data_IF_057006077616
#
_entry.id   IF_057006077616
#
_cell.length_a   1.000
_cell.length_b   1.000
_cell.length_c   1.000
_cell.angle_alpha   90.00
_cell.angle_beta   90.00
_cell.angle_gamma   90.00
#
_symmetry.space_group_name_H-M   'P 1'
#
loop_
_entity.id
_entity.type
_entity.pdbx_description
1 polymer ?
#
# COMPACT_ATOMS: atom_id res chain seq x y z
N UNK A 1 -15.11 -7.14 -27.10
CA UNK A 1 -15.19 -7.91 -26.89
C UNK A 1 -15.06 -8.78 -26.24
N UNK A 2 -15.40 -9.21 -26.36
CA UNK A 2 -15.24 -9.77 -25.54
C UNK A 2 -14.71 -10.66 -25.92
N UNK A 3 -14.88 -10.84 -25.39
CA UNK A 3 -13.94 -11.51 -25.05
C UNK A 3 -13.96 -11.71 -24.77
N UNK A 4 -13.97 -12.28 -24.93
CA UNK A 4 -13.73 -13.29 -24.51
C UNK A 4 -13.33 -13.22 -22.97
N UNK A 5 -13.26 -13.28 -22.94
CA UNK A 5 -13.55 -13.43 -22.03
C UNK A 5 -12.72 -14.68 -21.49
N UNK A 6 -12.65 -15.22 -21.70
CA UNK A 6 -12.46 -16.47 -20.66
C UNK A 6 -11.30 -16.81 -20.72
N UNK A 7 -10.57 -16.57 -21.72
CA UNK A 7 -8.74 -16.77 -21.50
C UNK A 7 -8.65 -15.52 -20.64
N UNK A 8 -8.74 -14.57 -20.17
CA UNK A 8 -8.43 -13.11 -20.16
C UNK A 8 -7.80 -13.57 -18.76
N UNK A 9 -6.32 -13.26 -18.15
CA UNK A 9 -5.62 -13.26 -17.29
C UNK A 9 -5.49 -11.90 -17.33
N UNK A 10 -5.65 -10.33 -16.74
CA UNK A 10 -5.18 -9.49 -16.90
C UNK A 10 -4.60 -8.95 -15.47
N UNK A 11 -3.19 -8.96 -15.36
CA UNK A 11 -2.54 -8.22 -14.15
C UNK A 11 -2.47 -7.06 -14.61
N UNK A 12 -2.93 -6.49 -13.06
CA UNK A 12 -2.77 -5.35 -12.91
C UNK A 12 -1.87 -4.40 -11.70
N UNK A 13 -0.99 -3.27 -11.56
CA UNK A 13 -0.26 -2.54 -10.94
C UNK A 13 -1.25 -1.61 -10.58
N UNK A 14 -1.70 -1.11 -9.03
CA UNK A 14 -2.30 -0.76 -8.45
C UNK A 14 -2.26 -0.15 -6.91
N UNK A 15 -2.80 1.20 -6.70
CA UNK A 15 -2.35 1.28 -5.13
C UNK A 15 -3.17 0.36 -4.36
N UNK A 16 -2.59 0.17 -3.27
CA UNK A 16 -3.60 -0.90 -2.15
C UNK A 16 -4.64 -0.39 -1.98
N UNK A 17 -5.08 1.04 -2.28
CA UNK A 17 -6.50 1.58 -1.64
C UNK A 17 -7.67 0.65 -3.04
N UNK A 18 -6.90 0.57 -3.81
CA UNK A 18 -8.05 0.24 -4.80
C UNK A 18 -8.09 -1.22 -4.83
N UNK A 19 -7.21 -2.04 -4.38
CA UNK A 19 -7.02 -3.93 -4.35
C UNK A 19 -8.21 -4.07 -3.21
N UNK A 20 -8.63 -3.29 -2.17
CA UNK A 20 -9.41 -3.89 -1.18
C UNK A 20 -10.37 -2.78 -0.97
N UNK A 21 -11.46 -3.35 -0.38
CA UNK A 21 -12.55 -2.45 -0.40
C UNK A 21 -12.50 -1.81 1.45
N UNK A 22 -12.97 -0.39 1.21
CA UNK A 22 -13.16 0.84 2.23
C UNK A 22 -13.33 0.73 3.23
N UNK A 23 -14.49 -0.28 3.37
CA UNK A 23 -15.11 -0.88 4.39
C UNK A 23 -14.77 -1.47 5.22
N UNK A 24 -14.81 -2.81 4.47
CA UNK A 24 -14.58 -4.50 4.97
C UNK A 24 -13.28 -4.68 4.84
N UNK A 25 -12.11 -3.87 4.46
CA UNK A 25 -10.66 -4.07 4.60
C UNK A 25 -10.60 -5.66 3.46
N UNK A 26 -11.16 -6.12 2.82
CA UNK A 26 -11.23 -7.52 2.07
C UNK A 26 -10.84 -6.67 0.78
N UNK A 27 -9.98 -8.19 0.13
CA UNK A 27 -10.21 -7.90 -1.62
C UNK A 27 -11.26 -7.58 -2.44
N UNK A 28 -11.26 -6.29 -2.92
CA UNK A 28 -12.13 -6.33 -3.89
C UNK A 28 -12.79 -7.64 -4.72
N UNK A 29 -14.47 -7.73 -4.77
CA UNK A 29 -14.69 -8.46 -4.89
C UNK A 29 -14.35 -8.58 -6.80
N UNK A 30 -14.22 -9.84 -6.99
CA UNK A 30 -13.64 -10.33 -9.01
C UNK A 30 -12.39 -10.26 -8.96
N UNK A 31 -11.54 -10.13 -7.80
CA UNK A 31 -10.03 -10.00 -8.21
C UNK A 31 -8.73 -10.58 -7.16
N UNK A 32 -8.05 -10.97 -7.65
CA UNK A 32 -7.61 -11.50 -6.79
C UNK A 32 -5.72 -10.87 -6.41
N UNK A 33 -5.25 -10.93 -5.12
CA UNK A 33 -4.00 -10.14 -4.64
C UNK A 33 -2.98 -11.14 -5.05
N UNK A 34 -1.91 -10.57 -5.89
CA UNK A 34 -1.31 -11.52 -6.60
C UNK A 34 0.31 -11.49 -4.76
N UNK A 35 0.40 -12.46 -4.63
CA UNK A 35 1.17 -12.23 -3.25
C UNK A 35 2.94 -12.42 -4.17
N UNK A 36 3.76 -11.52 -3.06
CA UNK A 36 5.19 -11.54 -3.90
C UNK A 36 6.24 -12.73 -3.28
N UNK A 37 7.12 -13.32 -4.29
CA UNK A 37 7.82 -13.86 -3.27
C UNK A 37 9.19 -13.62 -3.11
N UNK A 38 9.30 -12.60 -1.83
CA UNK A 38 10.03 -11.98 -1.56
C UNK A 38 11.34 -12.77 -1.30
N UNK A 39 11.62 -14.03 -1.19
CA UNK A 39 12.94 -14.68 -0.69
C UNK A 39 12.72 -16.00 -1.75
N UNK A 40 12.46 -15.41 -2.86
CA UNK A 40 12.44 -16.33 -4.08
C UNK A 40 12.60 -17.70 -4.09
N UNK A 41 11.96 -18.18 -3.54
CA UNK A 41 11.93 -19.84 -3.35
C UNK A 41 10.66 -20.65 -4.13
N UNK A 42 10.13 -19.85 -4.78
CA UNK A 42 8.95 -20.09 -5.64
C UNK A 42 8.11 -20.69 -4.87
N UNK A 43 7.56 -20.67 -4.19
CA UNK A 43 6.44 -21.10 -2.75
C UNK A 43 6.31 -19.82 -1.89
N UNK A 44 4.67 -19.90 -1.26
CA UNK A 44 4.08 -18.71 -0.77
C UNK A 44 4.27 -19.16 0.69
N UNK A 45 5.36 -18.43 1.78
CA UNK A 45 5.53 -18.85 2.95
C UNK A 45 4.63 -18.66 3.69
N UNK A 46 4.30 -18.49 4.85
CA UNK A 46 3.69 -17.71 6.17
C UNK A 46 4.02 -16.83 5.95
N UNK A 47 5.53 -16.42 6.32
CA UNK A 47 5.51 -14.85 6.43
C UNK A 47 5.53 -14.17 5.39
N UNK A 48 4.82 -14.79 4.01
CA UNK A 48 4.47 -13.98 2.98
C UNK A 48 3.23 -14.20 1.88
N UNK A 49 2.14 -14.91 3.83
CA UNK A 49 0.54 -14.78 3.81
C UNK A 49 0.12 -13.14 4.24
N UNK A 50 0.27 -12.51 4.08
CA UNK A 50 -0.22 -11.06 4.44
C UNK A 50 -1.49 -10.53 3.51
N UNK A 51 -1.62 -11.11 2.69
CA UNK A 51 -2.65 -10.48 1.57
C UNK A 51 -4.19 -10.37 2.31
N UNK A 52 -4.63 -11.17 3.14
CA UNK A 52 -6.08 -11.29 3.51
C UNK A 52 -7.19 -10.57 3.80
N UNK A 53 -6.53 -9.43 4.10
CA UNK A 53 -6.79 -8.03 4.14
C UNK A 53 -5.67 -7.05 4.34
N UNK A 54 -6.52 -5.67 4.27
CA UNK A 54 -5.86 -4.71 3.88
C UNK A 54 -5.09 -4.47 4.99
N UNK A 55 -5.67 -4.32 6.24
CA UNK A 55 -4.70 -4.12 7.36
C UNK A 55 -3.68 -4.56 8.00
N UNK A 56 -3.35 -6.08 7.19
CA UNK A 56 -2.40 -7.02 7.30
C UNK A 56 -1.53 -7.02 6.31
N UNK A 57 -1.79 -6.19 5.07
CA UNK A 57 -0.86 -6.10 4.02
C UNK A 57 -0.18 -5.00 4.20
N UNK A 58 -0.58 -3.79 5.00
CA UNK A 58 -0.47 -2.34 5.40
C UNK A 58 0.73 -2.60 6.72
N UNK A 59 0.16 -3.31 7.64
CA UNK A 59 1.26 -3.96 8.73
C UNK A 59 2.51 -4.67 7.94
N UNK A 60 2.15 -5.72 7.15
CA UNK A 60 3.53 -6.17 6.55
C UNK A 60 4.29 -5.01 5.63
N UNK A 61 3.83 -4.39 5.45
CA UNK A 61 4.60 -2.92 4.64
C UNK A 61 5.28 -1.91 5.94
N UNK A 62 4.64 -1.67 6.47
CA UNK A 62 5.11 -0.69 7.82
C UNK A 62 6.74 -1.70 8.42
N UNK A 63 6.27 -3.33 8.43
CA UNK A 63 7.46 -3.68 9.15
C UNK A 63 8.26 -4.36 8.13
N UNK A 64 8.34 -3.51 6.83
CA UNK A 64 9.48 -4.01 5.83
C UNK A 64 9.23 -5.51 5.54
N UNK A 65 8.10 -6.41 6.01
CA UNK A 65 7.88 -7.53 4.95
C UNK A 65 7.64 -7.49 3.37
N UNK A 66 6.91 -6.46 3.21
CA UNK A 66 6.47 -6.01 1.43
C UNK A 66 8.07 -5.94 1.07
N UNK A 67 8.29 -6.17 -0.54
CA UNK A 67 9.54 -5.88 -0.93
C UNK A 67 9.25 -4.43 -1.52
N UNK A 68 10.60 -3.74 -1.63
CA UNK A 68 10.56 -2.21 -1.97
C UNK A 68 11.61 -1.90 -3.64
N UNK A 69 11.72 -1.67 -4.38
CA UNK A 69 10.09 -2.25 -5.08
C UNK A 69 9.21 -3.16 -5.00
N UNK A 70 7.99 -3.58 -5.33
CA UNK A 70 7.33 -1.71 -5.49
C UNK A 70 6.99 -1.36 -4.63
N UNK A 71 6.84 -1.46 -3.14
CA UNK A 71 6.40 -0.35 -2.20
C UNK A 71 7.44 0.54 -2.04
N UNK A 72 7.61 2.09 -1.99
CA UNK A 72 8.19 3.44 -1.96
C UNK A 72 7.27 4.21 -1.46
N UNK A 73 8.21 4.93 -0.54
CA UNK A 73 8.02 6.19 0.64
C UNK A 73 7.19 7.46 -0.34
N UNK A 74 6.39 8.17 -0.05
CA UNK A 74 5.82 9.39 -0.78
C UNK A 74 7.01 10.54 0.02
N UNK A 75 7.21 11.74 -0.73
CA UNK A 75 7.90 12.26 0.42
C UNK A 75 6.92 14.06 -0.35
N UNK A 76 7.26 14.74 0.82
CA UNK A 76 7.09 16.52 0.56
C UNK A 76 8.23 17.48 0.40
N UNK A 77 8.27 18.02 -0.49
CA UNK A 77 9.13 18.41 -0.77
C UNK A 77 9.00 19.95 -1.03
N UNK A 78 10.52 20.74 -0.21
CA UNK A 78 10.49 22.28 -0.06
C UNK A 78 11.68 22.80 -0.65
N UNK A 79 11.75 23.87 -1.11
CA UNK A 79 13.18 24.40 -1.84
C UNK A 79 13.69 25.11 -0.59
N UNK A 80 14.80 24.30 -0.02
CA UNK A 80 15.52 24.33 1.08
C UNK A 80 14.25 24.06 2.18
N UNK A 81 15.40 24.62 3.53
CA UNK A 81 14.70 23.97 5.01
C UNK A 81 13.74 25.44 4.87
N UNK A 82 11.95 24.78 5.40
CA UNK A 82 11.13 25.64 5.38
C UNK A 82 11.72 26.40 6.69
N UNK A 83 11.01 28.40 6.27
CA UNK A 83 11.19 28.79 7.21
C UNK A 83 9.90 29.37 7.82
N UNK A 84 9.10 29.54 7.33
CA UNK A 84 7.39 29.85 7.77
C UNK A 84 7.18 28.69 8.36
N UNK A 85 6.80 29.58 10.00
CA UNK A 85 5.92 29.12 10.88
C UNK A 85 5.14 27.46 10.21
N UNK A 86 4.12 28.17 9.56
CA UNK A 86 3.02 27.20 9.38
C UNK A 86 3.43 26.02 8.71
N UNK A 87 4.40 26.03 7.77
CA UNK A 87 4.85 25.18 6.72
C UNK A 87 5.59 24.44 8.01
N UNK A 88 5.78 24.73 8.76
CA UNK A 88 6.97 23.99 9.64
C UNK A 88 6.31 23.31 10.35
N UNK A 89 4.89 24.14 11.16
CA UNK A 89 3.80 23.33 11.57
C UNK A 89 3.33 22.02 11.08
N UNK A 90 2.78 22.37 9.55
CA UNK A 90 2.54 21.43 8.68
C UNK A 90 3.33 20.32 8.79
N UNK A 91 4.29 20.74 8.23
CA UNK A 91 5.02 19.28 8.16
C UNK A 91 5.09 18.68 9.38
N UNK A 92 5.31 19.22 10.24
CA UNK A 92 5.46 18.29 12.08
C UNK A 92 3.51 17.71 12.09
N UNK A 93 2.87 18.45 11.99
CA UNK A 93 1.49 17.40 11.93
C UNK A 93 1.27 16.31 10.65
N UNK A 94 1.90 16.24 9.53
CA UNK A 94 1.57 15.51 8.80
C UNK A 94 2.75 13.86 9.42
N UNK A 95 4.04 14.92 10.02
CA UNK A 95 5.11 13.46 10.38
C UNK A 95 4.33 12.82 11.75
N UNK A 96 3.47 13.52 12.71
CA UNK A 96 3.02 12.73 13.64
C UNK A 96 1.35 12.97 14.00
N UNK A 97 0.93 13.44 14.08
CA UNK A 97 -0.75 13.82 14.40
C UNK A 97 -1.71 12.99 13.25
N UNK A 98 -1.22 13.77 11.88
CA UNK A 98 -1.59 13.15 10.79
C UNK A 98 -1.04 12.37 10.13
N UNK A 99 -0.57 11.50 10.43
CA UNK A 99 -0.01 9.83 10.35
C UNK A 99 -1.34 8.64 10.78
N UNK A 100 -2.39 9.06 11.81
CA UNK A 100 -3.62 8.25 11.75
C UNK A 100 -4.32 8.35 10.34
N UNK A 101 -4.52 9.49 9.48
CA UNK A 101 -5.52 9.40 8.72
C UNK A 101 -4.74 8.56 7.16
N UNK A 102 -3.85 8.04 7.20
CA UNK A 102 -3.32 7.23 6.28
C UNK A 102 -3.71 6.12 6.19
N UNK A 103 -3.85 5.38 7.04
CA UNK A 103 -5.03 3.91 6.62
C UNK A 103 -6.45 4.82 5.86
N UNK A 104 -7.02 5.17 6.59
CA UNK A 104 -8.44 5.83 5.44
C UNK A 104 -7.73 5.88 4.08
N UNK A 105 -7.38 6.64 4.38
CA UNK A 105 -6.73 7.28 3.08
C UNK A 105 -6.28 6.10 1.84
N UNK A 106 -5.89 5.31 2.32
CA UNK A 106 -5.10 4.05 1.33
C UNK A 106 -3.53 3.94 1.53
N UNK A 107 -3.27 4.66 2.80
CA UNK A 107 -1.70 5.09 2.70
C UNK A 107 -1.19 3.92 4.10
N UNK A 108 0.28 3.88 3.83
CA UNK A 108 0.51 3.25 4.91
C UNK A 108 1.68 4.15 6.35
N UNK A 109 1.07 4.61 7.31
CA UNK A 109 1.86 5.43 8.14
C UNK A 109 3.58 4.88 7.90
N UNK A 110 4.31 5.92 8.82
CA UNK A 110 5.60 6.04 9.08
C UNK A 110 6.08 5.35 10.33
#
# INVERSE_FOLDING_TARGET
MTHPQSSGLLLLINNIGYAYHDKTHKPTKGIAIVPMDVNGNGKLDEEEKFYGTLDALMEAIAKGKYPAPPARNLYLVTAGKPKNPVVVEFLKYVRTKGQRLNAPAGFVHI
#
